data_IF_738782364965
#
_entry.id   IF_738782364965
#
_cell.length_a   1.000
_cell.length_b   1.000
_cell.length_c   1.000
_cell.angle_alpha   90.00
_cell.angle_beta   90.00
_cell.angle_gamma   90.00
#
_symmetry.space_group_name_H-M   'P 1'
#
loop_
_entity.id
_entity.type
_entity.pdbx_description
1 polymer ?
#
# COMPACT_ATOMS: atom_id res chain seq x y z
N UNK A 1 3.11 8.07 -0.72
CA UNK A 1 2.57 8.16 -2.19
C UNK A 1 1.16 7.84 -1.60
N UNK A 2 -0.09 8.67 -1.54
CA UNK A 2 -1.37 8.95 -1.29
C UNK A 2 -2.45 8.52 -2.43
N UNK A 3 -1.80 8.94 -3.71
CA UNK A 3 -2.60 8.55 -4.79
C UNK A 3 -2.25 6.87 -4.93
N UNK A 4 -1.88 6.16 -4.84
CA UNK A 4 -2.07 5.04 -5.50
C UNK A 4 -2.69 4.58 -4.47
N UNK A 5 -3.01 4.52 -3.54
CA UNK A 5 -4.39 4.28 -2.06
C UNK A 5 -5.92 5.01 -2.58
N UNK A 6 -5.56 6.12 -3.20
CA UNK A 6 -6.88 6.69 -3.24
C UNK A 6 -7.48 5.69 -4.70
N UNK A 7 -6.87 5.46 -5.55
CA UNK A 7 -6.88 4.69 -7.21
C UNK A 7 -7.28 3.44 -6.72
N UNK A 8 -6.64 3.24 -5.32
CA UNK A 8 -7.25 1.74 -5.47
C UNK A 8 -8.68 1.32 -4.21
N UNK A 9 -9.07 2.74 -3.73
CA UNK A 9 -9.78 2.39 -2.45
C UNK A 9 -9.42 1.97 -1.31
N UNK A 10 -8.08 1.91 -0.75
CA UNK A 10 -7.39 1.41 0.25
C UNK A 10 -7.06 1.99 1.48
N UNK A 11 -6.85 1.64 2.42
CA UNK A 11 -6.35 2.41 3.79
C UNK A 11 -5.10 2.34 3.59
N UNK A 12 -4.32 3.27 4.20
CA UNK A 12 -2.47 3.52 4.52
C UNK A 12 -2.05 2.17 5.63
N UNK A 13 -0.91 2.06 5.89
CA UNK A 13 -0.54 0.74 6.12
C UNK A 13 -0.54 1.01 8.11
N UNK A 14 -0.85 2.18 8.58
CA UNK A 14 -0.54 1.70 9.85
C UNK A 14 -2.24 1.12 10.68
N UNK A 15 -3.30 0.94 9.83
CA UNK A 15 -4.61 0.73 9.90
C UNK A 15 -4.94 -0.52 9.58
N UNK A 16 -3.65 -0.49 8.16
CA UNK A 16 -4.27 -1.77 7.51
C UNK A 16 -4.47 -3.24 7.61
N UNK A 17 -5.33 -4.31 7.70
CA UNK A 17 -4.89 -5.06 8.66
C UNK A 17 -5.00 -6.23 7.35
N UNK A 18 -4.41 -5.77 6.05
CA UNK A 18 -4.24 -6.85 4.92
C UNK A 18 -3.37 -5.88 4.14
N UNK A 19 -2.00 -6.09 5.06
CA UNK A 19 -1.05 -4.67 4.28
C UNK A 19 0.18 -5.35 2.82
N UNK A 20 -0.73 -6.33 2.24
CA UNK A 20 -0.05 -6.92 0.74
C UNK A 20 -0.82 -5.85 -0.35
N UNK A 21 -0.27 -5.60 -1.63
CA UNK A 21 -1.00 -4.50 -2.06
C UNK A 21 -1.12 -5.77 -3.50
N UNK A 22 -1.22 -6.71 -3.22
CA UNK A 22 -1.68 -7.89 -4.40
C UNK A 22 -2.49 -9.14 -3.79
N UNK A 23 -2.34 -9.06 -2.71
CA UNK A 23 -3.32 -10.28 -1.63
C UNK A 23 -4.35 -9.58 -0.85
N UNK A 24 -5.49 -9.99 -0.53
CA UNK A 24 -6.49 -9.77 0.66
C UNK A 24 -5.85 -10.59 1.81
N UNK A 25 -4.55 -11.07 1.77
CA UNK A 25 -4.14 -11.85 3.27
C UNK A 25 -3.91 -10.75 4.68
N UNK A 26 -4.67 -11.40 5.45
CA UNK A 26 -4.11 -10.92 6.99
C UNK A 26 -2.66 -10.51 7.06
N UNK A 27 -2.52 -9.47 7.56
CA UNK A 27 -1.10 -9.13 8.31
C UNK A 27 -0.08 -10.09 8.96
N UNK A 28 -1.15 -10.96 9.74
CA UNK A 28 -0.76 -11.97 10.59
C UNK A 28 -0.43 -13.54 10.25
N UNK A 29 -0.57 -13.38 8.77
CA UNK A 29 -0.84 -15.08 8.13
C UNK A 29 0.37 -14.78 6.99
N UNK A 30 1.37 -13.44 6.85
CA UNK A 30 1.63 -13.28 5.61
C UNK A 30 3.29 -13.87 5.28
N UNK A 31 3.67 -14.61 7.13
CA UNK A 31 4.81 -15.36 7.42
C UNK A 31 4.61 -16.47 7.02
N UNK A 32 2.88 -17.40 7.39
CA UNK A 32 2.38 -18.72 7.10
C UNK A 32 3.22 -19.57 5.95
N UNK A 33 4.26 -19.52 6.30
CA UNK A 33 4.50 -20.76 4.74
C UNK A 33 3.87 -22.35 4.40
N UNK A 34 2.51 -22.40 5.68
CA UNK A 34 2.02 -23.58 4.98
C UNK A 34 0.73 -23.42 4.05
N UNK A 35 0.66 -21.95 3.85
CA UNK A 35 -0.72 -21.20 2.91
C UNK A 35 -0.32 -21.67 1.60
N UNK A 36 -1.52 -22.69 1.35
CA UNK A 36 -1.46 -22.64 -0.34
C UNK A 36 -2.01 -21.44 -0.90
N UNK A 37 -1.26 -21.70 -2.59
CA UNK A 37 -2.05 -20.82 -3.43
C UNK A 37 -3.35 -20.39 -3.73
N UNK A 38 -4.26 -21.52 -3.57
CA UNK A 38 -5.32 -21.68 -3.88
C UNK A 38 -6.33 -20.84 -2.72
N UNK A 39 -5.95 -20.35 -1.70
CA UNK A 39 -6.19 -20.28 -0.39
C UNK A 39 -5.92 -18.50 -0.87
N UNK A 40 -4.97 -18.05 -1.22
CA UNK A 40 -4.72 -16.64 -1.21
C UNK A 40 -5.76 -16.16 -2.49
N UNK A 41 -6.29 -15.07 -1.90
CA UNK A 41 -7.58 -14.07 -2.39
C UNK A 41 -6.55 -12.55 -3.07
N UNK A 42 -6.78 -12.81 -4.29
CA UNK A 42 -6.05 -11.25 -5.04
C UNK A 42 -6.53 -10.43 -4.90
N UNK A 43 -5.72 -9.05 -5.03
CA UNK A 43 -6.51 -7.67 -5.30
C UNK A 43 -7.33 -7.88 -6.78
N UNK A 44 -8.09 -7.77 -7.00
CA UNK A 44 -9.15 -7.87 -8.42
C UNK A 44 -10.29 -7.08 -8.21
N UNK A 45 -10.68 -6.38 -9.54
CA UNK A 45 -12.27 -5.80 -9.53
C UNK A 45 -13.12 -6.78 -8.53
N UNK A 46 -13.05 -8.17 -8.82
CA UNK A 46 -14.74 -8.88 -8.32
C UNK A 46 -14.40 -9.32 -6.88
N UNK A 47 -12.98 -9.67 -6.50
CA UNK A 47 -12.67 -10.14 -5.09
C UNK A 47 -12.98 -8.36 -4.17
N UNK A 48 -12.56 -7.11 -4.12
CA UNK A 48 -12.76 -6.23 -3.82
C UNK A 48 -14.79 -5.92 -3.63
N UNK A 49 -15.14 -5.74 -4.83
CA UNK A 49 -16.51 -5.58 -4.87
C UNK A 49 -17.11 -7.06 -3.92
N UNK A 50 -16.84 -7.84 -3.88
CA UNK A 50 -17.04 -8.94 -2.97
C UNK A 50 -17.04 -8.75 -1.84
N UNK A 51 -16.18 -8.05 -1.12
CA UNK A 51 -15.79 -7.82 -0.07
C UNK A 51 -16.30 -6.55 0.39
N UNK A 52 -16.80 -5.38 -0.40
CA UNK A 52 -18.38 -4.16 -0.15
C UNK A 52 -19.18 -4.95 0.09
N UNK A 53 -19.37 -5.61 -1.06
CA UNK A 53 -20.96 -6.63 -0.78
C UNK A 53 -21.10 -7.29 0.34
N UNK A 54 -20.08 -7.80 0.84
CA UNK A 54 -20.26 -8.71 1.72
C UNK A 54 -20.35 -7.98 3.46
N UNK A 55 -20.00 -6.48 3.17
CA UNK A 55 -19.78 -5.84 4.62
C UNK A 55 -18.61 -6.00 5.12
N UNK A 56 -17.86 -6.53 4.39
CA UNK A 56 -16.23 -6.94 4.73
C UNK A 56 -15.02 -6.00 4.35
N UNK A 57 -15.72 -4.54 3.79
CA UNK A 57 -14.42 -4.20 2.91
C UNK A 57 -13.72 -3.59 4.42
N UNK A 58 -14.15 -3.28 5.81
CA UNK A 58 -12.92 -2.76 6.95
C UNK A 58 -12.05 -3.95 6.81
N UNK A 59 -12.44 -5.38 6.99
CA UNK A 59 -11.68 -6.75 7.17
C UNK A 59 -10.45 -6.15 6.55
N UNK A 60 -10.72 -6.04 5.10
CA UNK A 60 -9.85 -5.87 4.20
C UNK A 60 -8.92 -4.70 3.84
N UNK A 61 -9.44 -3.69 4.60
CA UNK A 61 -9.08 -2.25 4.75
C UNK A 61 -9.03 -1.59 3.28
N UNK A 62 -10.84 -2.02 3.18
CA UNK A 62 -11.16 -1.55 1.52
C UNK A 62 -12.07 -0.11 2.18
N UNK A 63 -12.19 0.43 1.56
CA UNK A 63 -13.23 1.82 1.21
C UNK A 63 -14.80 1.59 1.07
N UNK A 64 -15.56 1.56 1.61
CA UNK A 64 -16.92 1.68 1.30
C UNK A 64 -17.70 1.86 0.28
N UNK A 65 -17.42 2.35 -0.94
CA UNK A 65 -17.58 2.96 -2.09
C UNK A 65 -16.96 2.34 -3.36
N UNK A 66 -18.37 2.31 -4.73
CA UNK A 66 -17.65 1.90 -5.61
C UNK A 66 -16.62 2.70 -6.37
N UNK A 67 -15.48 1.74 -7.19
CA UNK A 67 -14.21 2.45 -7.26
C UNK A 67 -14.76 2.37 -9.06
N UNK A 68 -14.26 3.84 -9.55
CA UNK A 68 -14.89 4.42 -11.08
C UNK A 68 -14.26 3.08 -11.74
N UNK A 69 -12.86 2.55 -11.00
CA UNK A 69 -11.99 2.01 -12.63
C UNK A 69 -12.27 0.69 -12.56
N UNK A 70 -13.34 -0.47 -11.53
CA UNK A 70 -13.85 -1.55 -11.67
C UNK A 70 -14.57 -1.72 -13.34
N UNK A 71 -14.74 -0.10 -13.69
CA UNK A 71 -15.57 -0.02 -15.27
C UNK A 71 -14.79 -0.65 -16.23
N UNK A 72 -13.70 -0.59 -15.82
CA UNK A 72 -12.21 -0.95 -17.05
C UNK A 72 -11.91 -2.25 -16.95
N UNK A 73 -12.35 -3.36 -17.25
CA UNK A 73 -12.19 -4.72 -17.09
C UNK A 73 -10.84 -5.18 -17.68
N UNK A 74 -10.41 -4.61 -18.91
CA UNK A 74 -9.15 -4.77 -19.70
C UNK A 74 -8.04 -5.13 -18.55
N UNK A 75 -7.61 -4.14 -17.22
CA UNK A 75 -6.67 -3.93 -16.76
C UNK A 75 -7.36 -3.97 -14.97
N UNK A 76 -6.10 -4.72 -14.02
CA UNK A 76 -6.43 -4.56 -13.00
C UNK A 76 -5.87 -3.92 -12.47
N UNK A 77 -6.35 -2.59 -11.94
CA UNK A 77 -5.81 -1.22 -11.35
C UNK A 77 -4.59 -1.61 -10.11
N UNK A 78 -5.39 -2.64 -9.35
CA UNK A 78 -4.47 -2.88 -8.13
C UNK A 78 -2.76 -3.45 -8.81
N UNK A 79 -3.32 -4.06 -10.04
CA UNK A 79 -2.03 -4.88 -10.39
C UNK A 79 -1.33 -3.06 -10.90
N UNK A 80 -1.57 -2.85 -11.23
CA UNK A 80 -1.10 -1.00 -12.29
C UNK A 80 -0.59 -0.54 -11.05
N UNK A 81 -1.14 -0.16 -10.10
CA UNK A 81 -0.58 0.45 -9.02
C UNK A 81 0.33 0.08 -8.77
N UNK A 82 -0.02 -1.55 -8.35
CA UNK A 82 1.49 -2.03 -7.13
C UNK A 82 2.65 -1.86 -8.38
N UNK A 83 2.59 -1.91 -9.75
CA UNK A 83 3.95 -1.69 -10.44
C UNK A 83 4.41 -0.42 -10.28
N UNK A 84 3.10 0.67 -10.59
CA UNK A 84 4.16 1.97 -10.45
C UNK A 84 4.81 2.16 -8.80
N UNK A 85 4.40 1.54 -7.89
CA UNK A 85 4.96 1.82 -6.63
C UNK A 85 6.64 0.96 -6.59
N UNK A 86 6.28 -0.25 -7.41
CA UNK A 86 7.86 -1.05 -7.73
C UNK A 86 8.56 0.00 -8.28
N UNK A 87 8.06 0.08 -9.41
CA UNK A 87 9.15 1.27 -10.23
C UNK A 87 9.46 2.58 -9.45
N UNK A 88 8.79 3.14 -8.53
CA UNK A 88 9.23 4.35 -7.78
C UNK A 88 10.30 3.96 -6.80
N UNK A 89 10.39 2.64 -6.46
CA UNK A 89 11.29 2.53 -5.02
C UNK A 89 12.35 1.93 -5.62
N UNK A 90 12.43 1.23 -7.25
CA UNK A 90 13.37 0.74 -8.93
C UNK A 90 14.51 1.95 -8.77
N UNK A 91 13.43 3.42 -9.33
CA UNK A 91 14.08 4.02 -10.01
C UNK A 91 14.92 5.10 -9.18
N UNK A 92 15.45 4.86 -8.07
CA UNK A 92 16.46 5.13 -7.10
C UNK A 92 16.86 6.43 -6.47
N UNK A 93 14.75 7.06 -6.59
CA UNK A 93 14.50 8.20 -5.31
C UNK A 93 14.31 7.62 -4.02
N UNK A 94 14.10 6.64 -3.64
CA UNK A 94 14.32 6.12 -2.15
C UNK A 94 15.62 6.02 -1.84
N UNK A 95 16.69 5.62 -2.44
CA UNK A 95 17.93 6.86 -2.26
C UNK A 95 18.26 7.76 -1.62
N UNK A 96 18.02 8.42 -2.92
CA UNK A 96 17.66 9.64 -2.26
C UNK A 96 16.75 10.40 -1.34
N UNK A 97 15.51 9.86 -1.23
CA UNK A 97 15.09 10.34 -0.64
C UNK A 97 15.91 9.89 1.44
N UNK A 98 16.34 8.92 1.35
CA UNK A 98 17.08 8.16 2.71
C UNK A 98 18.32 9.41 2.82
N UNK A 99 19.13 9.37 1.61
CA UNK A 99 20.44 10.42 2.01
C UNK A 99 19.50 11.76 2.12
N UNK A 100 18.48 12.55 1.73
CA UNK A 100 17.72 13.71 1.66
C UNK A 100 17.55 14.02 3.39
N UNK A 101 16.84 12.81 3.86
CA UNK A 101 16.59 12.37 5.35
C UNK A 101 17.52 12.95 6.06
N UNK A 102 18.87 11.96 5.89
CA UNK A 102 20.24 12.08 6.47
C UNK A 102 20.50 13.06 6.67
N UNK A 103 20.65 13.83 5.82
CA UNK A 103 20.95 15.21 5.78
C UNK A 103 20.61 16.31 6.50
N UNK A 104 19.07 16.36 6.37
CA UNK A 104 18.43 17.05 7.51
C UNK A 104 17.82 16.93 8.62
N UNK A 105 18.39 15.51 8.78
CA UNK A 105 18.26 15.08 10.54
C UNK A 105 19.53 15.52 11.00
N UNK A 106 20.83 15.35 10.28
CA UNK A 106 22.21 15.92 10.24
C UNK A 106 22.16 17.94 10.36
N UNK A 107 21.54 18.42 9.63
CA UNK A 107 21.48 19.71 9.78
C UNK A 107 20.72 20.23 11.04
N UNK A 108 19.58 19.93 10.72
CA UNK A 108 19.01 19.72 12.66
C UNK A 108 19.30 19.71 13.69
N UNK A 109 20.55 18.63 13.37
CA UNK A 109 21.34 18.21 15.23
C UNK A 109 22.05 19.22 14.85
N UNK A 110 22.91 19.77 13.90
CA UNK A 110 24.07 20.63 14.07
C UNK A 110 23.39 22.15 14.39
N UNK A 111 22.30 22.41 13.86
CA UNK A 111 21.23 23.71 14.40
C UNK A 111 21.15 23.41 15.59
N UNK A 112 20.81 22.94 16.52
CA UNK A 112 20.16 22.23 17.78
C UNK A 112 21.40 22.66 18.75
N UNK A 113 22.51 22.45 18.25
CA UNK A 113 23.83 22.45 19.07
C UNK A 113 24.62 23.33 18.67
N UNK A 114 24.50 24.54 17.71
CA UNK A 114 24.94 25.63 17.65
C UNK A 114 24.00 26.75 18.11
N UNK A 115 22.88 26.80 18.78
CA UNK A 115 22.18 27.25 19.37
C UNK A 115 22.08 27.36 20.70
N UNK A 116 22.92 26.57 21.16
CA UNK A 116 23.56 26.16 22.57
C UNK A 116 24.52 26.71 22.94
N UNK A 117 25.49 27.15 22.39
CA UNK A 117 26.62 28.15 22.54
C UNK A 117 26.84 29.82 22.57
#
# INVERSE_FOLDING_TARGET
>A
MLEAQDICCTYKSYRTRCPCYKCLMPGDQLNNMNIKQDMIDLRNHENMQEAIASHNAENYSIHEYDNFFWNFRIMNIYDAAALDHMHLQEIGLFPYMLDYTRVKWTIDWLLLHDLII
#
